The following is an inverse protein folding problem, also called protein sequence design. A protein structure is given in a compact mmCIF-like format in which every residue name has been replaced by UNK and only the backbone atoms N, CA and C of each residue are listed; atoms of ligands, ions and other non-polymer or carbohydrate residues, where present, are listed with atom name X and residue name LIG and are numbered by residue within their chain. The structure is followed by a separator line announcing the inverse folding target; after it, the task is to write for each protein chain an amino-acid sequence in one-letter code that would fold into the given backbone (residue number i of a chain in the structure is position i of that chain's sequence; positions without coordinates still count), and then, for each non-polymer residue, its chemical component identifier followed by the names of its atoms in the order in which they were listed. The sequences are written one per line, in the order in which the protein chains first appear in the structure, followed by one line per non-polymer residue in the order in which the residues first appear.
data_IF_646890940480
#
_entry.id   IF_646890940480
#
_cell.length_a   1.000
_cell.length_b   1.000
_cell.length_c   1.000
_cell.angle_alpha   90.00
_cell.angle_beta   90.00
_cell.angle_gamma   90.00
#
_symmetry.space_group_name_H-M   'P 1'
#
loop_
_entity.id
_entity.type
_entity.pdbx_description
1 polymer ?
#
# COMPACT_ATOMS: atom_id res chain seq x y z
N UNK A 1 4.76 17.07 -16.90
CA UNK A 1 5.69 15.84 -16.20
C UNK A 1 6.75 16.00 -17.25
N UNK A 2 7.74 16.83 -16.13
CA UNK A 2 9.14 16.45 -17.05
C UNK A 2 9.02 15.48 -16.97
N UNK A 3 9.96 14.47 -18.13
CA UNK A 3 9.98 12.87 -18.75
C UNK A 3 11.53 12.98 -18.19
N UNK A 4 12.45 14.11 -17.90
CA UNK A 4 14.15 14.16 -17.64
C UNK A 4 14.28 13.27 -16.34
N UNK A 5 13.12 14.16 -15.29
CA UNK A 5 13.62 13.34 -13.88
C UNK A 5 13.13 11.60 -13.53
N UNK A 6 12.42 11.10 -14.30
CA UNK A 6 11.84 9.96 -14.79
C UNK A 6 13.40 8.99 -15.30
N UNK A 7 13.79 9.27 -16.30
CA UNK A 7 15.07 8.63 -16.94
C UNK A 7 16.15 9.18 -15.73
N UNK A 8 16.36 9.37 -14.93
CA UNK A 8 17.55 9.41 -13.42
C UNK A 8 16.51 8.64 -12.85
N UNK A 9 15.56 9.18 -12.29
CA UNK A 9 15.51 7.49 -11.55
C UNK A 9 15.66 5.98 -12.57
N UNK A 10 15.69 6.18 -13.33
CA UNK A 10 15.65 4.72 -13.85
C UNK A 10 17.06 4.69 -14.06
N UNK A 11 18.01 5.50 -14.25
CA UNK A 11 19.21 5.30 -13.85
C UNK A 11 19.54 4.53 -12.59
N UNK A 12 19.05 4.86 -11.40
CA UNK A 12 19.39 4.56 -10.44
C UNK A 12 18.38 2.98 -9.86
N UNK A 13 18.20 2.16 -10.87
CA UNK A 13 17.37 1.49 -10.49
C UNK A 13 16.22 1.39 -9.86
N UNK A 14 15.82 2.29 -9.77
CA UNK A 14 14.38 2.30 -8.79
C UNK A 14 13.58 2.57 -9.66
N UNK A 15 12.35 1.48 -9.48
CA UNK A 15 10.81 1.12 -10.16
C UNK A 15 9.86 2.22 -9.97
N UNK A 16 10.14 3.42 -10.35
CA UNK A 16 9.33 4.64 -9.83
C UNK A 16 7.69 4.14 -10.81
N UNK A 17 6.88 3.64 -9.43
CA UNK A 17 5.40 3.37 -9.70
C UNK A 17 4.50 4.54 -10.12
N UNK A 18 4.63 5.77 -11.14
CA UNK A 18 4.15 6.43 -11.07
C UNK A 18 2.52 6.52 -12.15
N UNK A 19 1.24 6.85 -11.69
CA UNK A 19 0.47 6.70 -13.04
C UNK A 19 0.31 8.52 -13.44
N UNK A 20 0.51 8.31 -14.95
CA UNK A 20 0.27 9.33 -15.55
C UNK A 20 -1.22 9.38 -16.60
N UNK A 21 -1.42 11.01 -15.98
CA UNK A 21 -2.90 11.28 -16.46
C UNK A 21 -2.52 11.69 -18.60
N UNK A 22 -3.47 11.22 -18.62
CA UNK A 22 -3.87 11.36 -20.19
C UNK A 22 -3.62 10.27 -21.16
N UNK A 23 -4.22 10.31 -22.78
CA UNK A 23 -4.47 8.89 -23.81
C UNK A 23 -3.45 9.32 -24.31
N UNK A 24 -1.80 9.99 -24.04
CA UNK A 24 -0.74 9.21 -24.95
C UNK A 24 -0.34 7.89 -24.92
N UNK A 25 -0.13 7.54 -26.22
CA UNK A 25 0.10 6.03 -26.03
C UNK A 25 1.35 5.64 -25.29
N UNK A 26 2.31 6.47 -25.08
CA UNK A 26 3.29 6.61 -24.08
C UNK A 26 2.95 6.30 -22.80
N UNK A 27 1.81 7.49 -22.45
CA UNK A 27 1.36 7.44 -20.75
C UNK A 27 0.26 6.13 -21.11
N UNK A 28 -0.27 5.65 -21.68
CA UNK A 28 -1.38 4.12 -21.63
C UNK A 28 -0.21 3.18 -21.38
N UNK A 29 0.70 3.05 -22.28
CA UNK A 29 1.48 1.79 -22.06
C UNK A 29 2.56 1.36 -20.80
N UNK A 30 3.04 2.78 -20.13
CA UNK A 30 3.44 2.54 -18.71
C UNK A 30 2.63 2.37 -17.93
N UNK A 31 1.09 3.35 -17.93
CA UNK A 31 0.06 2.44 -16.96
C UNK A 31 -0.30 0.86 -17.09
N UNK A 32 -0.49 0.71 -18.00
CA UNK A 32 -0.60 -0.78 -18.46
C UNK A 32 0.20 -1.63 -17.53
N UNK A 33 1.19 -1.27 -17.93
CA UNK A 33 2.89 -1.92 -17.12
C UNK A 33 2.92 -2.01 -15.80
N UNK A 34 2.46 -0.62 -15.01
CA UNK A 34 2.21 -0.90 -13.80
C UNK A 34 1.49 -1.71 -13.34
N UNK A 35 0.26 -1.12 -14.20
CA UNK A 35 -1.38 -2.55 -13.65
C UNK A 35 -1.04 -3.93 -13.60
N UNK A 36 -0.31 -4.17 -14.47
CA UNK A 36 0.40 -6.11 -14.04
C UNK A 36 1.18 -6.32 -13.85
N UNK A 37 2.19 -5.06 -13.39
CA UNK A 37 2.63 -4.97 -11.83
C UNK A 37 2.51 -5.06 -10.61
N UNK A 38 0.85 -4.81 -10.41
CA UNK A 38 0.48 -5.03 -9.56
C UNK A 38 0.59 -3.67 -8.50
N UNK A 39 0.41 -2.64 -9.12
CA UNK A 39 0.33 -1.12 -8.57
C UNK A 39 -1.29 -0.92 -8.12
N UNK A 40 -2.26 -1.79 -9.19
CA UNK A 40 -3.85 -1.87 -8.35
C UNK A 40 -4.03 -2.36 -7.27
N UNK A 41 -3.04 -3.32 -6.68
CA UNK A 41 -3.15 -3.75 -4.96
C UNK A 41 -2.67 -2.93 -4.28
N UNK A 42 -2.04 -1.59 -4.74
CA UNK A 42 -1.17 -0.80 -2.93
C UNK A 42 -2.18 -0.12 -2.63
N UNK A 43 -3.93 -0.31 -3.11
CA UNK A 43 -5.28 0.29 -2.12
C UNK A 43 -5.45 -0.94 -1.08
N UNK A 44 -4.93 -1.40 -1.21
CA UNK A 44 -5.30 -2.80 -0.03
C UNK A 44 -4.51 -2.66 1.09
N UNK A 45 -2.57 -2.13 1.31
CA UNK A 45 -2.26 -2.02 2.28
C UNK A 45 -2.57 -0.59 2.96
N UNK A 46 -3.15 -0.34 2.38
CA UNK A 46 -3.96 1.69 2.83
C UNK A 46 -5.52 1.54 3.46
N UNK A 47 -6.08 0.34 3.02
CA UNK A 47 -7.57 -0.02 3.56
C UNK A 47 -7.20 -0.86 4.97
N UNK A 48 -6.03 -1.66 4.57
CA UNK A 48 -6.23 -2.33 6.10
C UNK A 48 -5.66 -1.48 7.27
N UNK A 49 -4.43 -0.70 6.68
CA UNK A 49 -4.56 0.01 7.71
C UNK A 49 -5.27 1.12 8.49
N UNK A 50 -6.13 1.79 7.65
CA UNK A 50 -7.19 2.82 7.46
C UNK A 50 -8.31 1.78 8.69
N UNK A 51 -8.79 0.22 8.00
CA UNK A 51 -9.69 -0.30 8.86
C UNK A 51 -8.61 -0.47 10.21
N UNK A 52 -8.31 -0.75 10.68
CA UNK A 52 -7.06 -1.42 11.74
C UNK A 52 -7.47 -0.10 12.34
N UNK A 53 -6.75 0.94 12.03
CA UNK A 53 -6.38 2.38 13.02
C UNK A 53 -7.83 2.52 13.36
N UNK A 54 -8.54 2.68 12.52
CA UNK A 54 -10.48 2.98 13.04
C UNK A 54 -10.80 2.29 13.95
N UNK A 55 -10.28 1.03 14.60
CA UNK A 55 -10.32 -0.07 15.47
C UNK A 55 -9.18 0.66 16.67
N UNK A 56 -8.76 0.67 16.44
CA UNK A 56 -7.36 0.38 17.40
C UNK A 56 -7.56 1.71 18.39
N UNK A 57 -7.89 2.84 18.29
CA UNK A 57 -8.17 4.39 19.20
C UNK A 57 -9.05 4.15 20.21
N UNK A 58 -9.64 3.42 20.64
CA UNK A 58 -10.77 2.59 21.77
C UNK A 58 -10.10 1.48 22.13
N UNK A 59 -9.14 0.59 21.59
CA UNK A 59 -8.31 -0.68 21.96
C UNK A 59 -7.16 -0.75 22.38
N UNK A 60 -6.07 0.14 22.28
CA UNK A 60 -4.71 -0.11 22.91
C UNK A 60 -4.61 -0.14 24.31
N UNK A 61 -4.76 -1.05 25.31
CA UNK A 61 -4.67 -1.21 26.43
C UNK A 61 -3.97 -1.02 27.48
N UNK A 62 -2.09 -0.85 26.43
CA UNK A 62 -1.29 -1.08 27.37
C UNK A 62 -0.74 0.29 27.36
N UNK A 63 -0.09 0.49 28.34
CA UNK A 63 0.76 1.93 29.04
C UNK A 63 1.88 2.11 28.53
N UNK A 64 2.31 1.09 28.06
CA UNK A 64 3.93 1.35 27.84
C UNK A 64 4.09 0.63 26.36
N UNK A 65 5.12 1.25 25.70
CA UNK A 65 5.60 1.27 24.06
C UNK A 65 5.52 -0.18 23.44
N UNK A 66 6.36 -0.34 23.70
CA UNK A 66 6.46 -1.83 23.53
C UNK A 66 5.98 -2.99 23.23
N UNK A 67 4.62 -2.55 24.54
CA UNK A 67 3.50 -3.72 24.60
C UNK A 67 2.40 -2.88 23.33
N UNK A 68 1.92 -2.00 23.33
CA UNK A 68 1.31 -0.93 21.94
C UNK A 68 1.95 -1.58 20.76
N UNK A 69 3.14 -1.48 20.44
CA UNK A 69 3.57 -2.14 19.47
C UNK A 69 2.84 -3.66 19.15
N UNK A 70 3.51 -4.27 19.96
CA UNK A 70 2.81 -5.43 19.98
C UNK A 70 1.27 -5.83 19.62
N UNK A 71 0.36 -4.92 20.73
CA UNK A 71 -1.09 -4.73 20.42
C UNK A 71 -1.61 -4.89 19.04
N UNK A 72 -0.67 -3.60 18.73
CA UNK A 72 -0.81 -3.18 16.99
C UNK A 72 -0.71 -4.03 15.77
N UNK A 73 1.05 -4.90 16.08
CA UNK A 73 0.98 -6.25 15.31
C UNK A 73 0.14 -6.91 15.21
N UNK A 74 -0.09 -7.99 16.58
CA UNK A 74 -1.69 -8.49 16.56
C UNK A 74 -2.93 -8.14 16.37
N UNK A 75 -3.06 -6.84 16.23
CA UNK A 75 -4.40 -6.62 15.80
C UNK A 75 -4.24 -6.68 14.27
N UNK A 76 -3.50 -6.66 13.53
CA UNK A 76 -3.17 -6.61 11.87
C UNK A 76 -3.47 -7.93 11.66
N UNK A 77 -3.01 -9.03 12.45
CA UNK A 77 -2.69 -10.12 12.30
C UNK A 77 -3.96 -10.90 12.29
N UNK A 78 -4.93 -10.69 13.52
CA UNK A 78 -6.12 -11.07 13.60
C UNK A 78 -6.73 -10.67 12.44
N UNK A 79 -6.86 -9.19 12.03
CA UNK A 79 -7.94 -8.52 11.09
C UNK A 79 -7.20 -9.66 9.79
N UNK A 80 -6.38 -9.86 9.52
CA UNK A 80 -6.26 -10.70 7.71
C UNK A 80 -6.39 -12.16 8.39
N UNK A 81 -6.14 -13.14 9.08
CA UNK A 81 -6.37 -14.40 9.42
C UNK A 81 -8.60 -14.36 9.39
N UNK A 82 -8.95 -13.17 9.79
CA UNK A 82 -10.52 -13.46 10.24
C UNK A 82 -10.95 -13.15 8.71
N UNK A 83 -10.05 -12.05 7.63
CA UNK A 83 -10.54 -11.64 6.82
C UNK A 83 -10.19 -13.09 5.44
N UNK A 84 -9.26 -13.83 5.32
CA UNK A 84 -9.43 -15.16 4.96
C UNK A 84 -10.31 -16.03 5.36
N UNK A 85 -10.16 -16.26 6.64
CA UNK A 85 -11.40 -17.07 7.11
C UNK A 85 -12.91 -17.01 6.75
N UNK A 86 -13.34 -15.50 6.62
CA UNK A 86 -14.49 -15.29 5.74
C UNK A 86 -14.54 -15.59 4.54
N UNK A 87 -13.58 -15.59 4.01
CA UNK A 87 -13.41 -16.06 2.08
C UNK A 87 -13.29 -17.37 1.60
N UNK A 88 -13.19 -18.18 2.80
CA UNK A 88 -13.25 -19.51 2.66
C UNK A 88 -14.22 -20.12 3.41
#
# INVERSE_FOLDING_TARGET
QDWHTEYELSAYDLDYRVHHRGSKPMAVAHNTLNQAKGYTQRWLAETSYSTTKRTQDSALRSRFWYRQFREIVLMFALHNIKKLAKSL
#
